data_IF_531849622772
#
_entry.id   IF_531849622772
#
_cell.length_a   1.000
_cell.length_b   1.000
_cell.length_c   1.000
_cell.angle_alpha   90.00
_cell.angle_beta   90.00
_cell.angle_gamma   90.00
#
_symmetry.space_group_name_H-M   'P 1'
#
loop_
_entity.id
_entity.type
_entity.pdbx_description
1 polymer ?
#
# COMPACT_ATOMS: atom_id res chain seq x y z
N UNK A 1 -13.03 27.50 -12.12
CA UNK A 1 -12.32 26.78 -13.20
C UNK A 1 -12.73 27.55 -14.12
N UNK A 2 -12.27 27.57 -15.22
CA UNK A 2 -12.24 27.88 -16.75
C UNK A 2 -13.21 27.06 -17.55
N UNK A 3 -14.25 28.71 -18.30
CA UNK A 3 -15.00 27.19 -19.62
C UNK A 3 -14.26 26.02 -20.40
N UNK A 4 -12.94 26.28 -20.79
CA UNK A 4 -12.49 24.89 -20.72
C UNK A 4 -12.44 23.55 -20.65
N UNK A 5 -12.90 23.58 -19.42
CA UNK A 5 -13.46 22.63 -18.55
C UNK A 5 -14.85 21.69 -18.95
N UNK A 6 -15.51 22.34 -19.43
CA UNK A 6 -16.80 21.99 -19.23
C UNK A 6 -16.99 21.97 -20.81
N UNK A 7 -16.38 22.47 -21.79
CA UNK A 7 -16.43 22.59 -23.34
C UNK A 7 -15.43 21.03 -23.51
N UNK A 8 -14.17 20.81 -23.40
CA UNK A 8 -13.88 19.40 -23.60
C UNK A 8 -14.63 17.88 -22.96
N UNK A 9 -15.42 18.52 -21.51
CA UNK A 9 -15.80 17.45 -21.54
C UNK A 9 -17.27 17.46 -22.64
N UNK A 10 -17.96 17.89 -23.02
CA UNK A 10 -18.94 17.72 -23.53
C UNK A 10 -18.43 17.41 -25.44
N UNK A 11 -17.31 17.87 -25.65
CA UNK A 11 -16.51 17.41 -27.03
C UNK A 11 -16.59 15.84 -26.66
N UNK A 12 -15.40 15.43 -25.42
CA UNK A 12 -15.54 14.43 -25.04
C UNK A 12 -16.70 13.33 -25.23
N UNK A 13 -17.57 13.56 -24.56
CA UNK A 13 -18.99 12.65 -24.28
C UNK A 13 -19.68 12.69 -25.92
N UNK A 14 -19.09 13.62 -27.16
CA UNK A 14 -20.07 13.30 -28.22
C UNK A 14 -18.64 12.66 -29.27
N UNK A 15 -17.63 12.41 -28.95
CA UNK A 15 -16.37 11.89 -29.36
C UNK A 15 -16.06 10.40 -29.40
N UNK A 16 -16.84 9.87 -27.74
CA UNK A 16 -17.43 8.79 -27.14
C UNK A 16 -18.34 8.31 -28.40
N UNK A 17 -19.19 9.03 -27.85
CA UNK A 17 -20.75 8.47 -28.72
C UNK A 17 -20.18 8.00 -30.25
N UNK A 18 -19.27 9.29 -31.09
CA UNK A 18 -19.44 9.34 -32.11
C UNK A 18 -18.05 8.19 -32.60
N UNK A 19 -17.45 7.76 -31.60
CA UNK A 19 -16.30 6.53 -32.20
C UNK A 19 -17.52 5.38 -32.22
N UNK A 20 -18.08 5.10 -30.67
CA UNK A 20 -19.01 3.42 -31.17
C UNK A 20 -19.56 3.93 -32.53
N UNK A 21 -20.37 4.63 -32.65
CA UNK A 21 -21.21 4.69 -34.21
C UNK A 21 -20.28 4.45 -35.46
N UNK A 22 -19.04 4.84 -35.07
CA UNK A 22 -18.20 4.60 -36.71
C UNK A 22 -17.32 3.16 -36.50
N UNK A 23 -16.93 3.01 -35.18
CA UNK A 23 -16.07 1.24 -34.71
C UNK A 23 -17.39 0.64 -33.47
N UNK A 24 -18.03 -0.58 -34.16
CA UNK A 24 -18.81 -0.89 -32.81
C UNK A 24 -17.99 -1.76 -31.69
N UNK A 25 -16.35 -2.10 -31.75
CA UNK A 25 -15.81 -2.33 -31.20
C UNK A 25 -15.50 -1.62 -29.62
N UNK A 26 -15.78 -0.06 -30.02
CA UNK A 26 -15.69 1.02 -29.05
C UNK A 26 -17.01 0.99 -28.31
N UNK A 27 -18.08 -0.12 -28.59
CA UNK A 27 -19.12 -0.28 -27.62
C UNK A 27 -18.65 -0.44 -26.10
N UNK A 28 -17.95 -1.26 -26.37
CA UNK A 28 -17.28 -1.91 -24.62
C UNK A 28 -16.69 -1.00 -23.98
N UNK A 29 -16.07 -0.38 -24.67
CA UNK A 29 -15.01 0.45 -23.44
C UNK A 29 -16.35 2.26 -23.11
N UNK A 30 -17.64 2.62 -24.01
CA UNK A 30 -18.46 2.98 -23.34
C UNK A 30 -19.63 2.19 -22.27
N UNK A 31 -20.03 1.24 -22.44
CA UNK A 31 -20.64 -0.28 -21.49
C UNK A 31 -19.85 -0.23 -20.32
N UNK A 32 -19.00 -0.42 -20.14
CA UNK A 32 -18.02 -0.96 -19.21
C UNK A 32 -17.18 0.04 -18.81
N UNK A 33 -17.05 1.34 -19.31
CA UNK A 33 -16.43 2.41 -18.68
C UNK A 33 -16.98 3.66 -18.37
N UNK A 34 -17.94 4.08 -18.65
CA UNK A 34 -19.04 4.78 -18.26
C UNK A 34 -20.78 4.74 -17.96
N UNK A 35 -21.23 4.95 -16.58
CA UNK A 35 -22.73 4.81 -16.33
C UNK A 35 -23.54 6.27 -17.34
N UNK A 36 -24.78 6.09 -17.52
CA UNK A 36 -25.65 7.06 -17.85
C UNK A 36 -25.67 8.42 -17.33
N UNK A 37 -25.32 8.32 -15.86
CA UNK A 37 -25.00 9.47 -15.22
C UNK A 37 -23.85 10.30 -15.67
N UNK A 38 -22.64 9.65 -16.05
CA UNK A 38 -21.67 10.57 -16.56
C UNK A 38 -22.06 11.37 -18.62
N UNK A 39 -22.78 11.13 -18.46
CA UNK A 39 -23.76 11.97 -19.57
C UNK A 39 -24.55 12.90 -19.41
N UNK A 40 -24.53 14.16 -19.88
CA UNK A 40 -25.39 14.97 -19.99
C UNK A 40 -26.74 14.44 -20.39
N UNK A 41 -27.67 15.08 -19.95
CA UNK A 41 -28.73 14.86 -20.66
C UNK A 41 -29.32 14.73 -21.97
N UNK A 42 -29.01 15.22 -23.16
CA UNK A 42 -29.12 15.18 -24.12
C UNK A 42 -28.55 13.90 -24.81
N UNK A 43 -27.46 13.18 -23.90
CA UNK A 43 -26.86 12.37 -24.35
C UNK A 43 -27.49 11.12 -23.92
N UNK A 44 -27.53 10.90 -22.98
CA UNK A 44 -28.78 9.56 -22.64
C UNK A 44 -29.31 8.46 -22.91
N UNK A 45 -29.96 9.48 -23.93
CA UNK A 45 -30.72 8.24 -24.87
C UNK A 45 -30.19 7.79 -25.75
N UNK A 46 -28.78 7.88 -26.47
CA UNK A 46 -28.05 7.61 -27.47
C UNK A 46 -27.42 6.69 -26.44
N UNK A 47 -26.63 6.92 -25.15
CA UNK A 47 -25.83 5.85 -24.49
C UNK A 47 -27.08 4.41 -24.12
N UNK A 48 -28.21 4.79 -23.75
CA UNK A 48 -29.23 3.98 -23.35
C UNK A 48 -29.30 2.66 -24.54
N UNK A 49 -29.95 3.22 -25.73
CA UNK A 49 -29.53 2.55 -26.89
C UNK A 49 -28.63 1.75 -27.53
N UNK A 50 -27.53 2.50 -27.34
CA UNK A 50 -26.02 1.75 -27.60
C UNK A 50 -25.84 0.51 -26.25
N UNK A 51 -26.08 0.95 -25.25
CA UNK A 51 -25.94 -0.18 -24.58
C UNK A 51 -26.74 -1.70 -24.61
N UNK A 52 -28.25 -0.98 -24.85
CA UNK A 52 -29.15 -2.00 -24.72
C UNK A 52 -28.85 -3.29 -25.75
N UNK A 53 -28.52 -2.60 -27.21
CA UNK A 53 -28.02 -2.98 -28.64
C UNK A 53 -26.69 -3.99 -27.95
N UNK A 54 -25.66 -3.11 -27.36
CA UNK A 54 -24.45 -4.30 -27.36
C UNK A 54 -24.79 -5.57 -25.96
N UNK A 55 -25.61 -5.03 -24.94
CA UNK A 55 -25.96 -5.87 -23.89
C UNK A 55 -26.78 -7.23 -24.69
N UNK A 56 -27.37 -7.23 -25.67
CA UNK A 56 -28.38 -7.89 -26.41
C UNK A 56 -27.71 -8.86 -27.48
N UNK A 57 -26.74 -8.62 -27.55
CA UNK A 57 -25.76 -9.12 -28.95
C UNK A 57 -25.97 -9.11 -30.18
N UNK A 58 -26.97 -7.42 -30.62
CA UNK A 58 -27.32 -6.97 -31.44
C UNK A 58 -25.95 -6.08 -31.81
N UNK A 59 -25.58 -5.75 -33.11
CA UNK A 59 -24.49 -5.16 -34.47
C UNK A 59 -24.84 -3.12 -33.39
N UNK A 60 -23.98 -2.71 -33.16
CA UNK A 60 -23.64 -1.64 -32.59
C UNK A 60 -23.75 -0.20 -32.99
N UNK A 61 -24.25 -0.28 -34.71
CA UNK A 61 -24.14 0.74 -35.82
C UNK A 61 -25.05 1.59 -36.12
N UNK A 62 -24.82 2.88 -36.51
CA UNK A 62 -25.76 3.94 -36.78
C UNK A 62 -27.78 4.15 -37.53
N UNK A 63 -27.14 2.91 -38.09
CA UNK A 63 -28.76 2.55 -38.31
C UNK A 63 -29.81 1.85 -37.11
N UNK A 64 -28.97 0.53 -36.73
CA UNK A 64 -29.64 0.27 -35.27
C UNK A 64 -29.90 1.16 -33.93
N UNK A 65 -28.75 2.22 -33.62
CA UNK A 65 -28.69 2.62 -32.52
C UNK A 65 -30.19 3.72 -33.36
N UNK A 66 -30.41 4.57 -34.57
CA UNK A 66 -31.57 5.21 -34.95
C UNK A 66 -32.70 4.63 -34.84
N UNK A 67 -32.83 3.44 -35.27
CA UNK A 67 -33.89 2.40 -35.48
C UNK A 67 -34.78 2.26 -33.19
N UNK A 68 -33.49 2.52 -32.71
CA UNK A 68 -34.37 2.83 -31.15
C UNK A 68 -34.17 3.72 -30.76
N UNK A 69 -34.12 4.90 -30.83
CA UNK A 69 -33.84 5.80 -30.17
C UNK A 69 -35.04 7.08 -31.27
N UNK A 70 -35.24 6.70 -32.94
CA UNK A 70 -35.81 7.45 -33.67
C UNK A 70 -35.59 8.24 -34.41
N UNK A 71 -36.22 8.75 -35.32
CA UNK A 71 -36.01 9.18 -36.73
C UNK A 71 -35.35 11.21 -36.15
N UNK A 72 -35.87 11.19 -35.36
CA UNK A 72 -35.76 13.23 -34.33
C UNK A 72 -34.03 12.94 -34.60
N UNK A 73 -33.63 11.74 -34.14
CA UNK A 73 -31.81 11.42 -33.84
C UNK A 73 -31.04 11.36 -35.23
N UNK A 74 -31.93 11.61 -36.44
CA UNK A 74 -30.79 11.03 -37.38
C UNK A 74 -29.84 12.34 -37.77
N UNK A 75 -29.86 14.05 -37.68
CA UNK A 75 -29.04 14.20 -37.83
C UNK A 75 -28.10 14.73 -36.83
N UNK A 76 -28.72 14.45 -35.57
CA UNK A 76 -27.79 14.23 -34.56
C UNK A 76 -26.41 13.11 -34.10
N UNK A 77 -26.93 11.90 -35.08
CA UNK A 77 -26.40 10.88 -35.17
C UNK A 77 -24.74 10.99 -36.27
N UNK A 78 -25.75 11.35 -37.45
CA UNK A 78 -24.79 12.13 -38.38
C UNK A 78 -23.74 13.50 -38.14
N UNK A 79 -24.20 14.26 -37.21
CA UNK A 79 -23.16 15.66 -36.52
C UNK A 79 -22.04 14.87 -35.46
N UNK A 80 -22.44 13.43 -34.45
CA UNK A 80 -21.38 12.78 -33.87
C UNK A 80 -20.40 12.18 -34.50
N UNK A 81 -20.53 11.74 -35.66
CA UNK A 81 -19.76 10.73 -36.56
C UNK A 81 -18.79 12.11 -37.58
N UNK A 82 -19.53 13.01 -37.91
CA UNK A 82 -18.64 13.94 -38.44
C UNK A 82 -17.78 15.08 -37.56
N UNK A 83 -17.88 15.01 -36.33
CA UNK A 83 -16.88 15.60 -35.38
C UNK A 83 -15.76 15.00 -34.87
N UNK A 84 -15.96 13.52 -35.35
CA UNK A 84 -15.45 12.18 -34.58
C UNK A 84 -14.64 11.84 -35.61
N UNK A 85 -13.10 12.50 -35.92
CA UNK A 85 -12.36 11.99 -36.76
C UNK A 85 -11.47 10.67 -37.12
N UNK A 86 -11.83 9.64 -36.01
CA UNK A 86 -11.36 8.44 -35.88
C UNK A 86 -11.66 7.73 -34.42
N UNK A 87 -12.11 6.78 -34.67
CA UNK A 87 -12.36 5.81 -33.60
C UNK A 87 -11.25 5.24 -32.24
N UNK A 88 -10.26 5.37 -33.11
CA UNK A 88 -8.94 4.95 -32.60
C UNK A 88 -8.46 5.76 -31.03
N UNK A 89 -8.86 6.97 -30.40
CA UNK A 89 -9.07 7.47 -29.15
C UNK A 89 -10.47 7.04 -28.10
N UNK A 90 -11.02 6.34 -28.54
CA UNK A 90 -12.32 5.74 -27.97
C UNK A 90 -11.73 6.15 -26.11
N UNK A 91 -11.11 4.71 -26.19
CA UNK A 91 -10.65 4.66 -24.60
C UNK A 91 -10.50 6.51 -23.59
N UNK A 92 -9.28 7.19 -24.67
CA UNK A 92 -8.99 8.39 -23.81
C UNK A 92 -9.89 8.97 -23.57
N UNK A 93 -10.74 9.25 -24.51
CA UNK A 93 -12.24 10.06 -24.56
C UNK A 93 -12.93 9.86 -23.42
N UNK A 94 -13.20 8.52 -23.39
CA UNK A 94 -13.72 7.54 -22.33
C UNK A 94 -13.50 7.46 -20.60
N UNK A 95 -11.72 8.26 -20.55
CA UNK A 95 -11.33 8.61 -19.15
C UNK A 95 -11.78 9.95 -18.90
N UNK A 96 -11.74 10.81 -20.51
CA UNK A 96 -11.65 12.18 -20.14
C UNK A 96 -13.26 12.33 -19.69
N UNK A 97 -13.96 11.62 -20.32
CA UNK A 97 -15.52 11.75 -19.54
C UNK A 97 -15.88 11.13 -18.33
N UNK A 98 -15.20 10.29 -17.81
CA UNK A 98 -14.92 9.76 -16.40
C UNK A 98 -14.32 10.76 -15.40
N UNK A 99 -13.36 10.87 -15.44
CA UNK A 99 -12.93 12.09 -14.73
C UNK A 99 -13.27 13.41 -14.70
N UNK A 100 -14.07 14.27 -15.66
CA UNK A 100 -14.86 15.16 -15.48
C UNK A 100 -16.09 15.18 -15.21
N UNK A 101 -16.47 13.97 -14.78
CA UNK A 101 -17.89 13.20 -14.03
C UNK A 101 -17.89 13.00 -12.61
N UNK A 102 -16.96 12.90 -12.19
CA UNK A 102 -16.22 12.99 -11.03
C UNK A 102 -15.89 14.52 -10.22
N UNK A 103 -15.31 14.84 -10.86
CA UNK A 103 -15.61 16.19 -10.59
C UNK A 103 -16.45 16.89 -10.71
N UNK A 104 -17.67 16.95 -11.36
CA UNK A 104 -18.97 17.46 -11.21
C UNK A 104 -19.79 17.30 -9.74
N UNK A 105 -19.46 15.99 -9.99
CA UNK A 105 -19.80 15.39 -8.77
C UNK A 105 -19.37 15.59 -7.39
N UNK A 106 -18.25 15.88 -7.54
CA UNK A 106 -17.40 16.36 -6.09
C UNK A 106 -18.07 17.28 -5.68
N UNK A 107 -18.30 18.42 -7.10
CA UNK A 107 -19.11 19.72 -6.49
C UNK A 107 -20.29 20.06 -6.25
N UNK A 108 -20.83 18.72 -6.33
CA UNK A 108 -22.37 18.81 -6.10
C UNK A 108 -22.77 18.64 -4.62
N UNK A 109 -21.59 17.24 -4.41
CA UNK A 109 -21.19 17.25 -2.89
C UNK A 109 -20.99 18.33 -2.41
N UNK A 110 -20.12 19.04 -2.99
CA UNK A 110 -19.58 20.23 -1.98
C UNK A 110 -20.86 21.45 -2.10
N UNK A 111 -21.48 21.37 -3.12
CA UNK A 111 -22.55 22.45 -2.68
C UNK A 111 -24.17 21.96 -1.85
N UNK A 112 -24.12 20.38 -1.77
CA UNK A 112 -25.02 19.66 -0.97
C UNK A 112 -24.09 19.98 0.51
N UNK A 113 -22.85 19.98 1.08
CA UNK A 113 -22.33 20.24 2.01
C UNK A 113 -22.20 21.78 2.42
N UNK A 114 -22.11 23.11 1.83
CA UNK A 114 -22.72 23.67 2.13
C UNK A 114 -24.50 24.15 2.69
N UNK A 115 -24.92 23.46 2.39
CA UNK A 115 -26.13 23.27 2.81
C UNK A 115 -26.85 22.58 4.24
N UNK A 116 -26.18 21.58 4.34
CA UNK A 116 -25.83 20.33 5.69
C UNK A 116 -26.29 21.78 6.89
N UNK A 117 -27.41 21.18 7.84
CA UNK A 117 -27.93 21.39 9.15
C UNK A 117 -27.35 20.70 10.56
N UNK A 118 -26.97 19.77 9.88
CA UNK A 118 -26.44 18.30 11.24
C UNK A 118 -24.95 17.72 10.56
N UNK A 119 -24.37 17.76 12.00
CA UNK A 119 -22.90 17.06 11.50
C UNK A 119 -23.10 15.68 10.60
N UNK A 120 -24.33 14.83 11.46
CA UNK A 120 -23.99 13.41 10.90
C UNK A 120 -24.72 13.55 9.16
N UNK A 121 -25.45 14.59 8.87
CA UNK A 121 -25.63 15.00 7.37
C UNK A 121 -24.51 15.05 6.43
N UNK A 122 -23.58 15.63 7.20
CA UNK A 122 -22.30 15.93 7.00
C UNK A 122 -21.60 14.43 6.70
N UNK A 123 -21.32 14.29 7.79
CA UNK A 123 -20.46 13.26 7.54
C UNK A 123 -20.80 11.72 6.78
N UNK A 124 -22.27 11.40 5.96
CA UNK A 124 -22.84 10.93 5.45
C UNK A 124 -22.77 11.36 4.23
N UNK A 125 -22.82 12.51 3.69
CA UNK A 125 -22.35 13.31 2.28
C UNK A 125 -21.14 12.89 1.83
N UNK A 126 -20.32 13.14 3.01
CA UNK A 126 -18.37 12.85 3.13
C UNK A 126 -18.62 11.36 2.78
N UNK A 127 -19.00 10.65 2.88
CA UNK A 127 -18.86 8.87 2.91
C UNK A 127 -19.38 8.53 1.71
N UNK A 128 -20.65 9.12 1.28
CA UNK A 128 -21.28 8.51 -0.03
C UNK A 128 -20.24 9.25 -1.03
N UNK A 129 -20.35 10.62 -0.92
CA UNK A 129 -18.97 11.05 -1.92
C UNK A 129 -17.64 10.04 -1.85
N UNK A 130 -17.64 9.70 -0.88
CA UNK A 130 -15.72 9.04 -0.63
C UNK A 130 -15.64 7.46 -1.64
N UNK A 131 -17.43 6.86 -1.05
CA UNK A 131 -17.30 5.30 -1.49
C UNK A 131 -17.80 5.89 -3.33
N UNK A 132 -18.27 7.02 -3.85
CA UNK A 132 -18.61 6.88 -5.01
C UNK A 132 -17.06 6.96 -5.68
N UNK A 133 -16.02 8.10 -5.12
CA UNK A 133 -14.86 8.07 -5.79
C UNK A 133 -13.81 7.02 -5.70
N UNK A 134 -14.64 6.17 -4.82
CA UNK A 134 -13.37 4.76 -4.63
C UNK A 134 -14.01 3.76 -5.33
N UNK A 135 -15.46 3.77 -6.63
CA UNK A 135 -15.80 2.59 -7.09
C UNK A 135 -14.33 2.62 -8.28
N UNK A 136 -14.13 1.30 -7.86
CA UNK A 136 -12.68 0.81 -8.18
C UNK A 136 -13.53 0.06 -9.88
N UNK A 137 -13.00 0.91 -10.81
CA UNK A 137 -13.88 0.18 -12.38
C UNK A 137 -13.01 -0.77 -12.45
N UNK A 138 -12.23 -1.30 -12.13
CA UNK A 138 -10.91 -2.20 -11.83
C UNK A 138 -11.28 -3.76 -11.79
N UNK A 139 -12.94 -4.00 -10.81
CA UNK A 139 -13.33 -4.83 -10.48
C UNK A 139 -13.26 -6.10 -11.37
N UNK A 140 -13.29 -5.58 -12.57
CA UNK A 140 -13.84 -7.07 -13.61
C UNK A 140 -12.87 -6.43 -15.03
N UNK A 141 -11.65 -7.76 -15.05
CA UNK A 141 -11.21 -7.28 -16.10
C UNK A 141 -11.46 -8.90 -16.88
N UNK A 142 -11.15 -8.57 -18.14
CA UNK A 142 -11.36 -9.56 -19.07
C UNK A 142 -10.43 -10.34 -19.39
N UNK A 143 -10.12 -11.14 -19.87
CA UNK A 143 -8.55 -12.17 -20.16
C UNK A 143 -7.81 -11.64 -20.85
N UNK A 144 -8.32 -10.49 -22.27
CA UNK A 144 -7.82 -9.96 -22.73
C UNK A 144 -7.06 -8.75 -22.30
N UNK A 145 -7.81 -7.68 -21.44
CA UNK A 145 -7.60 -6.67 -20.58
C UNK A 145 -6.55 -7.09 -19.81
N UNK A 146 -6.30 -8.46 -19.08
CA UNK A 146 -5.50 -8.69 -17.95
C UNK A 146 -4.62 -8.92 -18.69
N UNK A 147 -4.06 -9.91 -19.79
CA UNK A 147 -2.86 -9.94 -20.56
C UNK A 147 -2.04 -9.21 -20.86
N UNK A 148 -3.11 -8.13 -21.99
CA UNK A 148 -2.16 -6.75 -22.27
C UNK A 148 -1.71 -6.29 -21.20
N UNK A 149 -2.13 -5.65 -19.58
CA UNK A 149 -1.98 -5.02 -18.76
C UNK A 149 -0.39 -6.10 -18.03
N UNK A 150 -0.66 -7.90 -17.58
CA UNK A 150 0.22 -8.17 -17.63
C UNK A 150 1.86 -8.06 -18.72
N UNK A 151 1.98 -8.13 -19.84
CA UNK A 151 2.34 -7.98 -20.99
C UNK A 151 3.27 -6.57 -21.01
N UNK A 152 2.77 -5.47 -20.24
CA UNK A 152 3.29 -4.30 -19.91
C UNK A 152 3.93 -4.21 -18.63
N UNK A 153 3.51 -4.94 -17.85
CA UNK A 153 4.30 -5.16 -16.45
C UNK A 153 5.23 -5.74 -16.60
N UNK A 154 5.57 -7.06 -17.47
CA UNK A 154 6.71 -8.02 -17.77
C UNK A 154 8.16 -7.29 -17.99
N UNK A 155 7.49 -5.88 -18.97
CA UNK A 155 8.15 -4.65 -19.58
C UNK A 155 9.13 -4.53 -18.52
N UNK A 156 8.66 -4.07 -17.31
CA UNK A 156 9.04 -3.41 -16.06
C UNK A 156 9.45 -4.39 -15.13
N UNK A 157 10.76 -3.81 -14.53
CA UNK A 157 11.54 -4.62 -13.38
C UNK A 157 10.35 -4.32 -12.11
N UNK A 158 10.12 -5.76 -11.62
CA UNK A 158 9.57 -5.65 -10.67
C UNK A 158 9.66 -4.54 -9.13
N UNK A 159 8.51 -3.89 -8.79
CA UNK A 159 8.57 -3.02 -7.71
C UNK A 159 8.58 -3.87 -5.89
N UNK A 160 9.15 -5.07 -5.99
CA UNK A 160 9.21 -5.18 -4.74
C UNK A 160 10.08 -4.27 -3.75
N UNK A 161 9.29 -4.00 -2.11
CA UNK A 161 9.51 -3.93 -1.27
C UNK A 161 10.70 -4.29 -0.75
N UNK A 162 11.71 -3.21 -0.71
CA UNK A 162 13.15 -3.77 -0.28
C UNK A 162 13.51 -3.79 1.45
N UNK A 163 13.83 -4.66 1.65
CA UNK A 163 14.42 -4.63 3.07
C UNK A 163 15.88 -4.10 3.70
N UNK A 164 15.90 -3.69 5.05
CA UNK A 164 17.44 -3.24 5.31
C UNK A 164 18.22 -4.46 5.58
N UNK A 165 17.90 -5.56 5.67
CA UNK A 165 18.68 -7.28 5.18
C UNK A 165 18.39 -7.64 4.03
N UNK A 166 19.72 -7.10 2.91
CA UNK A 166 19.42 -7.59 1.71
C UNK A 166 19.44 -8.99 1.20
N UNK A 167 18.96 -9.57 2.25
CA UNK A 167 18.82 -11.46 2.27
C UNK A 167 17.43 -11.50 2.36
N UNK A 168 16.91 -10.93 3.02
CA UNK A 168 14.93 -10.60 3.34
C UNK A 168 14.52 -10.58 1.92
N UNK A 169 15.47 -9.62 0.64
CA UNK A 169 14.52 -8.90 -0.12
C UNK A 169 14.56 -9.86 -1.65
N UNK A 170 15.40 -11.40 -0.90
CA UNK A 170 15.51 -12.35 -1.77
C UNK A 170 14.74 -13.45 -1.33
N UNK A 171 14.14 -13.55 -0.75
CA UNK A 171 13.32 -14.11 0.45
C UNK A 171 12.08 -13.59 0.12
N UNK A 172 11.65 -12.64 0.04
CA UNK A 172 10.63 -11.83 0.47
C UNK A 172 10.27 -10.84 -0.65
N UNK A 173 9.10 -11.47 -1.43
CA UNK A 173 8.51 -10.51 -2.47
C UNK A 173 7.61 -9.62 -2.73
N UNK A 174 7.55 -8.64 -1.21
CA UNK A 174 6.92 -7.93 -0.80
C UNK A 174 5.89 -7.00 -1.49
N UNK A 175 4.87 -7.16 -2.12
CA UNK A 175 4.43 -5.85 -2.98
C UNK A 175 3.19 -4.93 -1.75
N UNK A 176 2.86 -3.82 -2.86
CA UNK A 176 1.76 -2.52 -2.25
C UNK A 176 0.81 -2.81 -1.35
N UNK A 177 -0.05 -4.09 -1.61
CA UNK A 177 -1.26 -4.23 -1.14
C UNK A 177 -0.94 -5.50 -0.02
N UNK A 178 0.05 -5.83 0.20
CA UNK A 178 0.36 -7.23 1.11
C UNK A 178 0.13 -6.97 2.55
N UNK A 179 0.18 -7.73 3.40
CA UNK A 179 -0.31 -7.45 5.09
C UNK A 179 0.56 -8.23 5.33
N UNK A 180 1.69 -8.45 5.98
CA UNK A 180 2.84 -8.78 6.53
C UNK A 180 2.09 -8.81 8.00
N UNK A 181 2.83 -9.87 9.12
CA UNK A 181 2.95 -10.06 10.55
C UNK A 181 4.58 -10.14 11.30
N UNK A 182 4.66 -9.50 12.07
CA UNK A 182 6.20 -10.14 12.48
C UNK A 182 5.57 -10.47 13.82
N UNK A 183 5.44 -11.06 14.70
CA UNK A 183 5.25 -12.21 15.97
C UNK A 183 6.67 -12.30 16.80
N UNK A 184 5.83 -11.65 17.97
CA UNK A 184 7.37 -11.79 19.03
C UNK A 184 7.19 -12.22 20.37
N UNK A 185 7.74 -12.49 21.35
CA UNK A 185 7.59 -12.78 22.87
C UNK A 185 7.97 -11.16 23.10
N UNK A 186 7.49 -10.77 24.31
CA UNK A 186 7.87 -9.65 24.54
C UNK A 186 9.72 -9.53 25.19
N UNK A 187 9.91 -8.47 24.81
CA UNK A 187 11.82 -7.94 24.60
C UNK A 187 12.52 -8.41 23.81
N UNK A 188 11.89 -9.60 22.91
CA UNK A 188 12.21 -9.76 21.50
C UNK A 188 13.07 -8.94 20.64
N UNK A 189 12.53 -7.59 20.65
CA UNK A 189 13.03 -6.59 19.89
C UNK A 189 11.83 -6.32 18.49
N UNK A 190 10.62 -6.46 18.89
CA UNK A 190 9.70 -6.32 18.02
C UNK A 190 9.52 -5.18 17.76
N UNK A 191 9.61 -3.92 17.69
CA UNK A 191 9.65 -2.77 17.90
C UNK A 191 11.02 -1.92 17.22
N UNK A 192 11.60 -2.67 17.83
CA UNK A 192 13.08 -2.08 17.07
C UNK A 192 13.05 -2.32 15.59
N UNK A 193 12.97 -3.97 15.29
CA UNK A 193 12.75 -4.31 14.22
C UNK A 193 11.99 -3.44 13.18
N UNK A 194 10.81 -3.39 13.45
CA UNK A 194 10.01 -2.61 12.52
C UNK A 194 10.43 -1.00 12.96
N UNK A 195 10.99 -0.69 13.51
CA UNK A 195 11.39 1.39 13.77
C UNK A 195 12.49 1.17 12.42
N UNK A 196 13.52 0.13 12.33
CA UNK A 196 14.76 0.07 11.57
C UNK A 196 14.34 0.09 10.44
N UNK A 197 13.17 -1.21 10.06
CA UNK A 197 12.19 -1.01 8.76
C UNK A 197 11.77 0.13 7.81
N UNK A 198 10.97 0.46 8.75
CA UNK A 198 10.42 2.09 8.81
C UNK A 198 11.59 3.25 8.23
N UNK A 199 12.70 3.37 9.45
CA UNK A 199 13.56 3.96 9.23
C UNK A 199 14.45 4.04 7.50
N UNK A 200 14.41 2.89 7.22
CA UNK A 200 15.17 1.97 5.99
C UNK A 200 14.09 2.64 4.63
N UNK A 201 13.03 2.19 4.33
CA UNK A 201 11.70 2.23 3.83
C UNK A 201 11.49 3.70 3.67
N UNK A 202 11.98 4.73 5.04
CA UNK A 202 11.82 6.07 4.40
C UNK A 202 13.01 7.36 3.88
N UNK A 203 14.06 6.80 4.61
CA UNK A 203 15.33 7.19 4.19
C UNK A 203 16.13 6.58 2.85
N UNK A 204 15.78 5.37 2.70
CA UNK A 204 16.78 4.67 1.83
C UNK A 204 15.31 4.43 0.39
N UNK A 205 14.01 3.69 0.78
CA UNK A 205 13.74 3.59 -0.47
C UNK A 205 12.53 5.05 -0.79
N UNK A 206 12.26 6.03 -0.19
CA UNK A 206 11.74 7.49 0.20
C UNK A 206 10.50 6.78 0.14
N UNK A 207 9.96 6.11 0.94
CA UNK A 207 8.46 5.55 1.10
C UNK A 207 8.24 6.28 1.89
N UNK A 208 6.67 6.52 1.82
CA UNK A 208 6.10 7.30 2.79
C UNK A 208 5.57 6.27 3.89
N UNK A 209 6.17 6.65 4.79
CA UNK A 209 5.74 5.57 6.24
C UNK A 209 5.07 6.24 7.53
N UNK A 210 3.95 5.45 7.64
CA UNK A 210 3.32 5.88 8.80
C UNK A 210 3.51 4.83 9.85
N UNK A 211 3.90 5.33 11.12
CA UNK A 211 4.57 4.65 12.17
C UNK A 211 3.41 4.36 13.33
N UNK A 212 2.06 3.65 13.47
CA UNK A 212 1.33 3.89 13.74
C UNK A 212 1.51 3.08 16.02
N UNK A 213 1.77 3.88 16.21
CA UNK A 213 2.19 3.64 17.81
C UNK A 213 0.95 3.42 18.87
N UNK A 214 -0.19 2.26 19.90
CA UNK A 214 -0.41 2.03 20.50
C UNK A 214 -0.15 2.18 22.19
N UNK A 215 1.05 1.78 22.20
CA UNK A 215 1.72 1.61 23.18
C UNK A 215 2.84 2.39 23.62
N UNK A 216 3.48 3.04 22.87
CA UNK A 216 5.08 3.80 22.46
C UNK A 216 5.22 5.63 22.64
N UNK A 217 5.34 6.43 23.41
CA UNK A 217 5.11 7.09 22.83
C UNK A 217 5.98 8.27 21.76
N UNK A 218 5.40 9.27 21.26
CA UNK A 218 6.41 9.40 19.98
C UNK A 218 8.04 10.13 20.34
N UNK A 219 8.00 10.55 21.58
CA UNK A 219 9.77 11.04 22.09
C UNK A 219 10.29 9.77 22.62
N UNK A 220 9.65 8.45 22.96
CA UNK A 220 10.43 7.68 22.91
C UNK A 220 10.76 6.24 21.86
N UNK A 221 9.63 6.96 21.28
CA UNK A 221 10.19 6.07 19.40
C UNK A 221 11.47 7.08 18.45
N UNK A 222 11.16 8.77 18.63
CA UNK A 222 12.22 9.24 18.34
C UNK A 222 13.45 8.79 19.20
N UNK A 223 14.29 8.51 20.22
CA UNK A 223 14.66 8.66 20.75
C UNK A 223 15.90 7.15 20.39
N UNK A 224 14.66 6.14 20.41
CA UNK A 224 14.95 5.07 19.34
C UNK A 224 15.14 5.07 18.11
N UNK A 225 14.84 5.36 17.25
CA UNK A 225 15.09 6.04 15.67
C UNK A 225 16.62 6.76 15.46
N UNK A 226 16.38 7.74 16.43
CA UNK A 226 17.63 8.54 16.61
C UNK A 226 18.83 6.91 16.90
N UNK A 227 19.07 6.58 17.79
CA UNK A 227 19.93 5.34 18.04
C UNK A 227 20.26 4.40 17.27
N UNK A 228 18.87 4.47 17.01
CA UNK A 228 19.05 3.54 15.89
C UNK A 228 20.19 4.01 14.19
N UNK A 229 19.90 5.32 13.97
CA UNK A 229 20.27 6.20 12.50
C UNK A 229 21.68 6.46 12.91
N UNK A 230 22.00 6.85 14.07
CA UNK A 230 23.69 7.23 14.57
C UNK A 230 23.94 6.40 15.29
N UNK A 231 23.92 5.18 15.40
CA UNK A 231 24.51 4.34 16.05
C UNK A 231 25.14 4.48 17.64
N UNK A 232 24.61 5.83 17.64
CA UNK A 232 24.52 6.11 19.29
C UNK A 232 23.99 4.91 20.27
N UNK A 233 24.27 5.08 21.53
CA UNK A 233 23.32 4.12 22.68
C UNK A 233 22.52 4.77 23.12
N UNK A 234 21.32 4.20 23.33
CA UNK A 234 19.85 4.38 24.00
C UNK A 234 20.08 5.27 25.44
N UNK A 235 21.47 4.86 26.31
CA UNK A 235 21.47 5.44 27.55
C UNK A 235 21.83 6.89 27.24
N UNK A 236 22.95 6.89 26.39
CA UNK A 236 23.74 8.21 26.61
C UNK A 236 22.34 9.25 26.00
N UNK A 237 21.38 8.75 25.03
CA UNK A 237 20.15 9.85 24.82
C UNK A 237 19.31 10.03 25.35
N UNK A 238 19.33 9.07 26.41
CA UNK A 238 18.08 8.70 27.49
C UNK A 238 18.41 10.21 28.75
N UNK A 239 19.82 9.70 28.86
CA UNK A 239 20.44 10.14 30.18
C UNK A 239 21.01 11.89 29.48
N UNK A 240 21.19 12.07 28.31
CA UNK A 240 21.54 13.45 27.63
C UNK A 240 23.13 14.04 28.09
N UNK A 241 23.65 12.73 27.85
CA UNK A 241 24.79 12.84 28.15
C UNK A 241 26.14 12.44 26.87
N UNK A 242 25.73 12.94 25.74
CA UNK A 242 26.51 13.08 24.66
C UNK A 242 27.66 13.40 24.50
N UNK A 243 28.31 12.84 24.38
CA UNK A 243 29.90 13.43 24.21
C UNK A 243 30.16 14.15 22.77
N UNK A 244 31.24 14.43 22.63
CA UNK A 244 31.07 15.45 20.71
C UNK A 244 31.37 14.44 19.94
N UNK A 245 31.98 13.39 20.30
CA UNK A 245 31.75 12.62 18.60
C UNK A 245 30.37 11.59 18.58
N UNK A 246 29.54 11.48 19.73
CA UNK A 246 28.15 11.41 19.54
C UNK A 246 27.39 12.39 19.16
N UNK A 247 27.33 12.98 19.70
CA UNK A 247 26.75 14.51 18.97
C UNK A 247 26.47 14.77 17.33
N UNK A 248 28.25 14.65 17.10
CA UNK A 248 28.72 14.93 15.96
C UNK A 248 27.96 13.64 14.74
N UNK A 249 27.94 12.31 15.37
CA UNK A 249 27.20 11.03 14.78
C UNK A 249 25.56 11.84 14.81
N UNK A 250 24.67 12.21 15.75
CA UNK A 250 23.40 12.96 15.61
C UNK A 250 23.40 13.39 14.45
N UNK A 251 24.23 15.15 14.55
CA UNK A 251 24.19 16.19 13.46
C UNK A 251 24.60 15.57 12.21
N UNK A 252 25.13 14.36 12.10
CA UNK A 252 25.06 13.74 10.11
C UNK A 252 23.71 13.36 10.17
N UNK A 253 23.55 12.65 10.81
CA UNK A 253 22.07 11.79 10.00
C UNK A 253 21.21 13.08 10.19
N UNK A 254 21.38 14.22 10.45
CA UNK A 254 19.92 15.11 10.58
C UNK A 254 19.11 15.75 8.99
N UNK A 255 20.22 16.09 8.31
CA UNK A 255 19.40 16.50 6.77
C UNK A 255 18.34 15.55 6.65
N UNK A 256 18.71 13.92 6.92
CA UNK A 256 18.52 12.58 5.73
C UNK A 256 16.99 12.31 6.60
N UNK A 257 17.58 12.35 8.08
CA UNK A 257 15.67 12.18 8.75
C UNK A 257 14.62 12.99 8.79
N UNK A 258 15.37 14.41 8.87
CA UNK A 258 14.44 15.54 8.32
C UNK A 258 13.48 15.83 7.38
N UNK A 259 14.22 14.98 5.92
CA UNK A 259 13.57 15.39 5.16
C UNK A 259 13.27 13.59 4.80
N UNK A 260 12.95 12.72 5.69
CA UNK A 260 12.55 11.29 5.63
C UNK A 260 11.12 11.38 6.03
N UNK A 261 10.64 10.94 5.00
CA UNK A 261 8.86 10.69 4.53
C UNK A 261 8.36 9.63 6.16
N UNK A 262 8.62 9.43 6.92
CA UNK A 262 8.24 9.21 8.49
C UNK A 262 7.48 9.80 9.06
N UNK A 263 6.18 9.43 9.33
CA UNK A 263 5.33 9.83 10.36
C UNK A 263 4.93 9.09 11.73
N UNK A 264 5.03 9.65 13.03
CA UNK A 264 5.09 8.78 13.60
C UNK A 264 3.59 9.17 14.48
N UNK A 265 2.83 8.30 14.54
CA UNK A 265 1.32 8.67 15.09
C UNK A 265 1.10 8.44 16.62
N UNK A 266 0.81 8.57 17.62
CA UNK A 266 0.12 8.29 18.74
C UNK A 266 -0.93 7.61 18.32
N UNK A 267 -1.24 6.73 18.65
CA UNK A 267 -2.77 5.58 17.86
C UNK A 267 -3.44 4.95 19.20
N UNK A 268 -3.50 5.43 20.52
CA UNK A 268 -3.84 4.51 21.51
C UNK A 268 -5.22 4.85 21.39
N UNK A 269 -6.45 3.95 21.31
CA UNK A 269 -7.67 3.99 21.81
C UNK A 269 -8.05 4.15 19.80
N UNK A 270 -6.95 4.30 19.08
CA UNK A 270 -7.78 4.35 17.43
C UNK A 270 -8.32 3.33 17.06
N UNK A 271 -9.11 3.13 16.19
CA UNK A 271 -9.46 2.27 15.31
C UNK A 271 -8.23 2.12 13.60
N UNK A 272 -8.98 0.82 12.87
CA UNK A 272 -8.43 0.90 11.72
C UNK A 272 -9.04 1.68 10.58
N UNK A 273 -10.24 2.13 11.03
CA UNK A 273 -10.70 3.39 10.06
C UNK A 273 -10.08 4.84 9.96
N UNK A 274 -10.01 4.45 11.31
CA UNK A 274 -8.76 6.26 11.67
C UNK A 274 -7.77 6.27 11.48
N UNK A 275 -7.14 5.27 11.69
CA UNK A 275 -5.63 4.85 10.85
C UNK A 275 -5.37 5.20 9.19
N UNK A 276 -6.64 4.19 8.61
CA UNK A 276 -7.09 4.55 7.22
C UNK A 276 -7.06 5.62 6.85
N UNK A 277 -7.97 6.57 7.20
CA UNK A 277 -7.89 7.95 6.99
C UNK A 277 -7.02 8.51 7.21
N UNK A 278 -6.32 8.45 8.06
CA UNK A 278 -4.70 9.57 8.08
C UNK A 278 -3.87 8.82 7.09
N UNK A 279 -3.40 7.56 7.08
CA UNK A 279 -2.84 6.58 5.69
C UNK A 279 -3.33 7.57 4.69
N UNK A 280 -4.11 7.54 4.35
CA UNK A 280 -4.59 8.62 2.88
C UNK A 280 -4.60 9.98 2.94
N UNK A 281 -5.22 10.55 3.80
CA UNK A 281 -4.56 11.76 3.99
C UNK A 281 -3.19 12.10 3.61
N UNK A 282 -2.02 11.15 4.37
CA UNK A 282 -0.35 12.15 4.47
C UNK A 282 -0.04 11.05 3.07
N UNK A 283 -1.04 10.14 2.36
CA UNK A 283 -0.90 9.14 0.86
C UNK A 283 0.59 8.62 1.17
N UNK A 284 -0.02 7.73 2.24
CA UNK A 284 1.31 6.79 2.75
C UNK A 284 1.10 5.10 1.91
N UNK A 285 2.70 5.11 1.95
CA UNK A 285 3.02 3.93 0.77
C UNK A 285 2.75 2.39 2.30
N UNK A 286 3.13 2.55 3.28
CA UNK A 286 3.72 1.53 3.78
C UNK A 286 2.87 2.26 5.47
N UNK A 287 2.17 1.16 6.20
CA UNK A 287 1.52 1.70 7.33
C UNK A 287 1.89 0.39 8.21
N UNK A 288 2.88 0.78 9.37
CA UNK A 288 3.05 -0.24 10.68
C UNK A 288 1.89 -0.05 11.82
N UNK A 289 1.51 -0.94 12.22
CA UNK A 289 0.57 -1.01 13.65
C UNK A 289 1.53 -1.83 14.75
N UNK A 290 2.19 -0.84 15.38
CA UNK A 290 2.40 -1.56 17.02
C UNK A 290 1.70 -1.46 18.04
N UNK A 291 0.94 -2.38 18.53
CA UNK A 291 1.03 -3.88 18.06
C UNK A 291 -0.82 -4.02 17.77
N UNK A 292 -1.18 -4.86 17.21
CA UNK A 292 -2.19 -5.25 16.81
C UNK A 292 -3.61 -5.96 18.11
N UNK A 293 -3.15 -6.28 19.17
CA UNK A 293 -3.83 -6.00 20.32
C UNK A 293 -4.31 -5.49 20.75
N UNK A 294 -4.06 -4.46 20.68
CA UNK A 294 -4.40 -3.38 21.70
C UNK A 294 -5.44 -2.06 20.60
N UNK A 295 -5.56 -2.30 19.53
CA UNK A 295 -6.17 -1.16 18.35
C UNK A 295 -7.67 -1.68 18.80
N UNK A 296 -7.97 -0.75 19.07
CA UNK A 296 -9.76 -0.70 19.52
C UNK A 296 -10.09 -1.31 18.27
N UNK A 297 -11.74 -1.73 18.78
CA UNK A 297 -12.15 -2.89 17.63
C UNK A 297 -13.42 -3.12 18.29
N UNK A 298 -14.31 -3.15 17.56
CA UNK A 298 -16.23 -4.48 18.26
C UNK A 298 -15.63 -5.60 18.89
N UNK A 299 -15.96 -5.96 19.65
CA UNK A 299 -16.29 -7.18 19.98
C UNK A 299 -16.46 -7.59 21.53
N UNK A 300 -16.52 -8.84 22.13
CA UNK A 300 -16.89 -8.96 23.65
C UNK A 300 -15.59 -9.41 23.87
N UNK A 301 -14.59 -10.42 22.74
CA UNK A 301 -13.56 -10.95 23.68
C UNK A 301 -12.29 -10.48 22.71
N UNK A 302 -10.90 -10.77 23.45
CA UNK A 302 -10.00 -9.84 22.51
C UNK A 302 -9.84 -11.01 21.26
N UNK A 303 -10.46 -12.31 20.76
CA UNK A 303 -10.01 -13.45 19.88
C UNK A 303 -11.12 -12.15 19.05
N UNK A 304 -12.39 -11.92 18.89
CA UNK A 304 -12.95 -11.35 18.19
C UNK A 304 -12.71 -9.86 17.48
N UNK A 305 -11.90 -8.95 18.57
CA UNK A 305 -10.99 -7.48 18.53
C UNK A 305 -10.69 -8.28 17.44
N UNK A 306 -9.14 -9.00 17.54
CA UNK A 306 -7.72 -8.95 16.99
C UNK A 306 -8.53 -9.68 15.33
N UNK A 307 -9.51 -10.57 15.54
CA UNK A 307 -10.03 -11.13 13.78
C UNK A 307 -11.06 -9.20 13.28
N UNK A 308 -11.40 -8.48 13.92
CA UNK A 308 -11.88 -7.48 13.20
C UNK A 308 -10.79 -6.91 12.54
N UNK A 309 -9.72 -6.64 13.56
CA UNK A 309 -8.34 -5.53 13.56
C UNK A 309 -8.28 -6.40 11.94
N UNK A 310 -7.42 -7.37 12.17
CA UNK A 310 -6.52 -8.58 11.49
C UNK A 310 -7.55 -8.41 9.45
N UNK A 311 -8.66 -8.47 9.55
CA UNK A 311 -9.34 -7.90 8.45
C UNK A 311 -9.68 -6.58 8.04
N UNK A 312 -9.50 -5.89 8.90
CA UNK A 312 -10.01 -4.50 8.36
C UNK A 312 -8.54 -4.20 8.07
N UNK A 313 -7.62 -4.48 8.42
CA UNK A 313 -6.34 -4.43 8.29
C UNK A 313 -5.87 -4.92 6.47
N UNK A 314 -6.27 -6.31 6.45
CA UNK A 314 -5.80 -6.50 5.45
C UNK A 314 -6.75 -6.51 4.42
N UNK A 315 -8.02 -5.80 4.64
CA UNK A 315 -9.42 -4.91 3.71
C UNK A 315 -8.28 -3.47 3.18
N UNK A 316 -7.48 -3.21 3.80
CA UNK A 316 -6.74 -1.60 3.82
C UNK A 316 -6.02 -1.82 2.96
N UNK A 317 -5.11 -3.11 3.16
CA UNK A 317 -4.39 -3.01 2.43
C UNK A 317 -4.71 -3.55 0.80
N UNK A 318 -5.52 -4.09 0.14
CA UNK A 318 -6.11 -5.01 -0.47
C UNK A 318 -6.61 -3.57 -1.43
N UNK A 319 -7.48 -2.83 -0.72
CA UNK A 319 -8.47 -2.13 -1.59
C UNK A 319 -7.59 -0.49 -1.67
N UNK A 320 -6.38 -0.38 -0.97
CA UNK A 320 -6.07 0.94 -1.21
C UNK A 320 -4.10 1.18 -1.88
N UNK A 321 -4.07 -0.35 -2.05
CA UNK A 321 -2.31 -0.64 -2.43
C UNK A 321 -1.59 -0.19 -1.47
N UNK A 322 -1.74 0.20 -0.27
CA UNK A 322 -0.81 0.14 1.16
C UNK A 322 -0.37 -0.62 1.44
N UNK A 323 0.73 -1.24 1.46
CA UNK A 323 2.16 -2.29 2.26
C UNK A 323 1.77 -2.13 3.93
N UNK A 324 1.24 -3.01 4.39
CA UNK A 324 0.83 -2.89 6.09
C UNK A 324 1.70 -4.01 6.75
N UNK A 325 2.56 -3.74 7.32
CA UNK A 325 3.30 -4.76 8.94
C UNK A 325 2.82 -4.19 10.40
N UNK A 326 1.77 -5.42 10.75
CA UNK A 326 1.51 -5.54 11.73
C UNK A 326 2.43 -5.88 12.59
N UNK A 327 2.58 -5.80 13.92
CA UNK A 327 3.05 -6.10 15.34
C UNK A 327 2.25 -7.37 15.77
N UNK A 328 2.34 -8.06 16.24
CA UNK A 328 1.69 -9.42 17.06
C UNK A 328 2.54 -9.55 18.34
N UNK A 329 1.98 -9.47 19.10
CA UNK A 329 2.42 -10.43 20.57
C UNK A 329 2.43 -11.79 20.79
N UNK A 330 2.71 -12.57 20.82
CA UNK A 330 2.75 -14.07 21.10
C UNK A 330 2.53 -14.06 22.53
N UNK A 331 1.87 -15.46 22.91
CA UNK A 331 1.49 -15.83 24.01
C UNK A 331 2.69 -16.27 24.99
N UNK A 332 2.39 -16.82 25.98
CA UNK A 332 3.83 -16.95 27.05
C UNK A 332 4.36 -18.40 26.08
N UNK A 333 6.11 -18.06 26.64
CA UNK A 333 6.87 -19.36 26.24
C UNK A 333 6.30 -20.56 26.54
N UNK A 334 5.71 -21.76 25.54
CA UNK A 334 6.28 -22.76 25.41
C UNK A 334 7.33 -23.02 26.06
N UNK A 335 8.68 -23.71 27.23
CA UNK A 335 9.52 -24.73 27.04
C UNK A 335 9.87 -25.91 26.76
N UNK A 336 10.54 -26.22 25.96
CA UNK A 336 10.67 -27.70 25.80
C UNK A 336 11.03 -28.85 26.74
N UNK A 337 11.44 -29.78 26.90
CA UNK A 337 11.64 -30.88 27.86
C UNK A 337 12.86 -30.47 28.47
N UNK A 338 13.63 -29.60 27.76
CA UNK A 338 14.94 -29.64 28.57
C UNK A 338 14.98 -28.02 29.23
N UNK A 339 13.67 -27.24 29.09
CA UNK A 339 13.68 -25.79 29.92
C UNK A 339 14.05 -25.01 28.90
N UNK A 340 14.32 -25.26 27.83
CA UNK A 340 14.59 -24.47 26.87
C UNK A 340 13.38 -23.64 25.88
N UNK A 341 13.29 -22.40 25.66
CA UNK A 341 12.52 -21.76 25.19
C UNK A 341 12.30 -22.40 23.71
N UNK A 342 10.95 -23.14 23.31
CA UNK A 342 10.47 -23.29 21.86
C UNK A 342 10.45 -22.35 20.93
N UNK A 343 10.63 -22.66 19.35
CA UNK A 343 10.77 -21.79 18.39
C UNK A 343 9.44 -21.54 18.33
N UNK A 344 8.59 -20.38 18.11
CA UNK A 344 7.24 -19.90 17.81
C UNK A 344 7.08 -20.40 16.68
N UNK A 345 5.54 -20.65 16.25
CA UNK A 345 4.29 -21.70 14.97
C UNK A 345 3.40 -20.36 14.75
N UNK A 346 2.98 -20.79 13.82
CA UNK A 346 1.74 -20.11 13.38
C UNK A 346 0.42 -20.35 14.44
N UNK A 347 0.53 -21.62 15.26
CA UNK A 347 -0.33 -21.59 16.32
C UNK A 347 -0.17 -20.83 17.69
N UNK A 348 0.59 -19.97 17.50
CA UNK A 348 1.39 -19.01 18.91
C UNK A 348 1.11 -17.46 18.48
N UNK A 349 0.43 -17.47 17.53
CA UNK A 349 -0.17 -16.25 17.40
C UNK A 349 -1.14 -16.10 17.98
N UNK A 350 -1.49 -15.44 18.91
CA UNK A 350 -2.72 -15.61 19.85
C UNK A 350 -3.95 -14.94 20.01
N UNK A 351 -5.33 -15.95 19.87
CA UNK A 351 -6.44 -15.24 19.46
C UNK A 351 -6.76 -14.86 18.04
N UNK A 352 -6.27 -15.69 17.49
CA UNK A 352 -7.02 -16.18 15.58
C UNK A 352 -6.28 -16.90 14.87
N UNK A 353 -6.54 -18.37 13.99
CA UNK A 353 -6.53 -18.83 13.33
C UNK A 353 -6.65 -17.77 11.70
N UNK A 354 -7.28 -16.69 12.26
CA UNK A 354 -7.76 -15.74 11.08
C UNK A 354 -6.62 -14.67 10.92
N UNK A 355 -5.70 -14.39 11.80
CA UNK A 355 -4.29 -13.30 11.53
C UNK A 355 -3.80 -14.48 10.64
N UNK A 356 -3.92 -15.82 10.90
CA UNK A 356 -2.54 -16.29 9.92
C UNK A 356 -3.34 -16.54 8.46
N UNK A 357 -4.36 -16.44 8.29
CA UNK A 357 -5.59 -16.42 7.28
C UNK A 357 -5.20 -15.54 6.04
N UNK A 358 -5.44 -14.13 6.94
CA UNK A 358 -5.45 -12.79 6.26
C UNK A 358 -3.93 -12.75 5.84
N UNK A 359 -3.36 -13.00 6.88
CA UNK A 359 -1.53 -12.35 6.55
C UNK A 359 -0.96 -12.88 5.35
N UNK A 360 -0.06 -12.58 4.24
CA UNK A 360 0.25 -12.42 3.03
C UNK A 360 1.56 -12.99 3.65
N UNK A 361 2.11 -12.47 4.02
CA UNK A 361 3.44 -12.88 5.20
C UNK A 361 3.24 -12.90 6.87
N UNK A 362 4.57 -14.19 7.40
CA UNK A 362 4.05 -14.28 8.83
C UNK A 362 6.31 -14.33 9.28
N UNK A 363 6.61 -13.43 10.32
CA UNK A 363 7.45 -13.64 10.30
C UNK A 363 7.78 -13.90 12.22
N UNK A 364 8.20 -13.99 12.24
CA UNK A 364 8.80 -14.60 14.13
C UNK A 364 9.68 -14.29 14.72
N UNK A 365 10.58 -13.43 15.72
CA UNK A 365 11.61 -12.97 16.20
C UNK A 365 11.64 -13.79 17.52
N UNK A 366 12.71 -14.75 16.99
CA UNK A 366 13.06 -15.51 18.15
C UNK A 366 14.71 -15.54 18.94
N UNK A 367 14.11 -15.10 20.15
CA UNK A 367 15.71 -14.85 20.98
C UNK A 367 16.35 -16.15 21.22
N UNK A 368 17.40 -16.36 20.60
CA UNK A 368 18.58 -17.63 21.01
C UNK A 368 19.04 -17.56 22.42
N UNK A 369 19.46 -18.39 23.45
CA UNK A 369 20.33 -18.31 24.71
C UNK A 369 21.44 -18.80 24.46
N UNK A 370 21.80 -18.16 22.75
CA UNK A 370 23.54 -18.53 22.82
C UNK A 370 24.42 -16.78 22.98
N UNK A 371 25.32 -16.94 23.14
CA UNK A 371 26.15 -15.89 23.77
C UNK A 371 25.70 -14.64 22.55
N UNK A 372 26.00 -13.75 22.80
CA UNK A 372 25.58 -12.17 22.16
C UNK A 372 23.58 -12.26 21.97
N UNK A 373 23.00 -13.27 22.41
CA UNK A 373 21.80 -12.91 22.32
C UNK A 373 21.05 -13.42 20.78
N UNK A 374 21.56 -14.13 20.14
CA UNK A 374 21.50 -13.51 18.61
C UNK A 374 19.73 -13.74 18.81
N UNK A 375 19.05 -13.22 17.13
CA UNK A 375 17.66 -13.62 16.87
C UNK A 375 17.55 -14.71 15.96
N UNK A 376 16.82 -15.32 15.90
CA UNK A 376 16.42 -15.81 14.75
C UNK A 376 15.03 -15.29 14.23
N UNK A 377 15.28 -14.62 12.91
CA UNK A 377 14.35 -14.33 11.68
C UNK A 377 13.53 -15.34 11.49
N UNK A 378 12.47 -15.99 11.83
CA UNK A 378 11.51 -17.22 10.94
C UNK A 378 10.98 -16.81 10.24
N UNK A 379 10.71 -17.07 8.48
CA UNK A 379 9.52 -16.78 8.15
C UNK A 379 8.88 -18.13 8.17
N UNK A 380 8.04 -17.83 8.81
CA UNK A 380 6.89 -18.88 9.22
C UNK A 380 5.53 -19.06 7.75
N UNK A 381 5.17 -18.05 7.34
CA UNK A 381 4.27 -17.96 6.13
C UNK A 381 5.05 -16.88 5.29
N UNK A 382 4.81 -17.01 3.94
CA UNK A 382 5.42 -16.25 2.67
C UNK A 382 4.66 -16.79 1.32
N UNK A 383 3.85 -15.92 1.33
CA UNK A 383 2.72 -16.37 -0.05
C UNK A 383 3.73 -16.68 -1.27
N UNK A 384 4.47 -16.17 -1.55
CA UNK A 384 5.20 -15.51 -3.00
C UNK A 384 6.54 -15.69 -2.67
N UNK A 385 7.01 -16.63 -2.05
CA UNK A 385 8.06 -17.08 -1.64
C UNK A 385 8.14 -17.97 -0.53
N UNK A 386 9.90 -18.13 -0.35
CA UNK A 386 10.55 -19.97 0.51
C UNK A 386 9.94 -19.90 2.13
N UNK A 387 10.01 -20.51 3.15
CA UNK A 387 9.98 -20.49 4.23
C UNK A 387 11.34 -20.41 4.31
N UNK A 388 12.21 -20.28 5.75
CA UNK A 388 13.14 -19.76 5.89
C UNK A 388 13.41 -19.20 7.59
N UNK A 389 14.23 -19.89 7.87
CA UNK A 389 15.49 -19.15 9.31
C UNK A 389 16.42 -18.57 8.80
N UNK A 390 16.74 -17.03 9.43
CA UNK A 390 17.61 -16.51 9.19
C UNK A 390 18.54 -15.80 10.61
N UNK A 391 19.69 -15.98 10.97
CA UNK A 391 20.35 -15.71 12.49
C UNK A 391 20.26 -13.43 11.71
N UNK A 392 19.95 -13.40 13.13
CA UNK A 392 20.20 -11.85 12.78
C UNK A 392 21.10 -11.38 14.42
N UNK A 393 22.04 -10.56 14.27
CA UNK A 393 22.62 -9.61 15.84
C UNK A 393 21.50 -9.06 16.03
N UNK A 394 21.23 -8.77 17.73
CA UNK A 394 20.16 -7.66 17.65
C UNK A 394 21.37 -6.96 18.91
N UNK A 395 21.65 -5.79 18.86
CA UNK A 395 22.56 -4.44 19.36
C UNK A 395 21.46 -3.74 20.23
N UNK A 396 20.53 -3.80 21.26
CA UNK A 396 19.74 -3.42 21.99
C UNK A 396 20.39 -1.92 22.28
N UNK A 397 21.41 -1.71 22.85
CA UNK A 397 21.80 -0.09 23.14
C UNK A 397 21.78 0.39 22.21
N UNK A 398 21.91 -0.02 20.87
CA UNK A 398 21.65 0.72 19.31
C UNK A 398 20.37 0.46 18.86
N UNK A 399 19.14 -0.41 18.91
CA UNK A 399 18.20 -0.54 18.69
C UNK A 399 18.30 -1.41 17.00
N UNK A 400 19.47 -1.75 16.70
CA UNK A 400 20.07 -2.65 15.81
C UNK A 400 19.60 -3.85 15.18
N UNK A 401 19.20 -4.34 14.26
CA UNK A 401 19.36 -5.65 13.81
C UNK A 401 20.44 -5.30 12.22
N UNK A 402 21.41 -6.76 12.88
CA UNK A 402 22.28 -7.02 11.21
C UNK A 402 22.25 -8.58 11.25
N UNK A 403 22.18 -8.92 9.71
CA UNK A 403 22.48 -10.15 9.56
C UNK A 403 23.47 -10.63 9.97
N UNK A 404 23.47 -11.77 10.44
CA UNK A 404 25.03 -13.19 10.51
C UNK A 404 25.18 -14.02 9.46
N UNK A 405 26.35 -13.65 8.45
CA UNK A 405 26.48 -14.15 7.57
C UNK A 405 26.85 -15.53 7.96
N UNK A 406 27.16 -16.37 6.70
CA UNK A 406 28.27 -17.42 6.87
C UNK A 406 29.28 -17.76 7.70
N UNK A 407 30.02 -16.70 7.93
CA UNK A 407 31.35 -16.54 9.07
C UNK A 407 31.44 -16.20 9.93
N UNK A 408 29.81 -16.17 10.40
CA UNK A 408 29.47 -15.92 12.11
C UNK A 408 29.88 -14.29 12.09
N UNK A 409 30.21 -13.60 11.65
CA UNK A 409 30.09 -12.39 11.91
C UNK A 409 29.29 -11.76 11.63
N UNK A 410 28.53 -10.67 12.22
CA UNK A 410 27.42 -9.74 11.82
C UNK A 410 27.95 -8.68 11.26
N UNK A 411 27.09 -8.26 9.44
CA UNK A 411 27.75 -7.27 8.78
C UNK A 411 27.40 -5.97 9.46
N UNK A 412 28.36 -5.09 8.71
CA UNK A 412 28.22 -3.88 9.52
C UNK A 412 26.58 -2.82 9.27
N UNK A 413 26.61 -2.52 10.27
CA UNK A 413 25.02 -1.67 10.43
C UNK A 413 24.62 -0.51 9.04
N UNK A 414 23.87 -0.47 8.97
CA UNK A 414 23.43 0.45 7.52
C UNK A 414 23.70 1.82 7.88
N UNK A 415 24.86 2.51 6.81
CA UNK A 415 25.03 3.54 6.96
C UNK A 415 24.81 4.50 6.60
N UNK A 416 23.29 5.34 7.49
CA UNK A 416 22.29 6.02 7.01
C UNK A 416 22.97 7.38 6.75
N UNK A 417 24.76 7.67 7.51
CA UNK A 417 25.18 9.28 6.96
C UNK A 417 25.75 9.45 5.59
N UNK A 418 26.08 8.34 5.03
CA UNK A 418 26.76 7.99 3.78
C UNK A 418 25.68 7.86 2.43
N UNK A 419 24.40 7.69 2.72
CA UNK A 419 23.38 7.11 1.84
C UNK A 419 22.50 8.85 0.51
N UNK A 420 22.98 8.70 -0.57
CA UNK A 420 21.95 9.85 -1.62
C UNK A 420 21.14 9.62 -1.82
N UNK A 421 20.26 10.83 -1.66
CA UNK A 421 18.81 10.64 -2.16
C UNK A 421 18.72 10.06 -3.47
N UNK A 422 17.46 9.18 -3.89
CA UNK A 422 17.18 8.32 -5.22
C UNK A 422 17.31 9.40 -5.98
N UNK A 423 16.78 10.59 -5.88
CA UNK A 423 17.35 12.02 -7.54
C UNK A 423 18.42 11.53 -7.56
N UNK A 424 19.06 11.53 -7.37
CA UNK A 424 20.63 11.23 -7.84
C UNK A 424 21.19 9.66 -8.20
N UNK A 425 20.31 8.81 -7.63
CA UNK A 425 20.69 6.86 -8.10
C UNK A 425 20.64 6.60 -9.35
N UNK A 426 20.29 7.19 -10.00
CA UNK A 426 20.54 5.95 -11.64
C UNK A 426 21.66 6.00 -12.21
N UNK A 427 22.66 6.57 -11.22
CA UNK A 427 24.18 6.20 -11.18
C UNK A 427 24.75 5.24 -10.08
N UNK A 428 23.96 4.26 -9.64
CA UNK A 428 24.36 3.78 -8.71
C UNK A 428 24.06 2.13 -8.46
N UNK A 429 23.72 1.36 -9.48
CA UNK A 429 22.92 0.20 -9.58
C UNK A 429 23.91 -0.92 -8.65
N UNK A 430 25.12 -0.97 -8.66
CA UNK A 430 26.22 -1.48 -7.99
C UNK A 430 26.22 -1.82 -6.24
N UNK A 431 25.65 -0.99 -5.78
CA UNK A 431 25.72 -1.26 -4.05
C UNK A 431 24.90 -2.55 -3.53
N UNK A 432 24.03 -3.10 -4.61
CA UNK A 432 23.22 -4.54 -4.14
C UNK A 432 23.81 -5.71 -4.86
N UNK A 433 24.77 -5.60 -5.77
CA UNK A 433 25.24 -6.69 -6.81
C UNK A 433 26.48 -7.51 -5.80
N UNK A 434 27.28 -7.35 -4.93
CA UNK A 434 28.19 -7.70 -4.72
C UNK A 434 28.00 -9.01 -3.07
N UNK A 435 27.03 -9.41 -3.28
CA UNK A 435 26.97 -10.82 -2.46
C UNK A 435 27.05 -12.16 -3.42
N UNK A 436 27.95 -12.96 -3.60
CA UNK A 436 27.89 -13.95 -4.16
C UNK A 436 26.80 -14.88 -3.73
N UNK A 437 26.14 -15.45 -4.83
CA UNK A 437 25.21 -16.58 -4.13
C UNK A 437 25.45 -18.02 -3.83
N UNK A 438 25.23 -18.87 -3.08
CA UNK A 438 25.28 -20.13 -2.84
C UNK A 438 25.00 -21.13 -3.90
N UNK A 439 24.34 -20.78 -5.22
CA UNK A 439 24.00 -21.37 -6.07
C UNK A 439 25.26 -21.11 -7.32
N UNK A 440 25.83 -19.67 -7.35
CA UNK A 440 26.65 -19.71 -7.85
C UNK A 440 27.90 -20.75 -8.11
N UNK A 441 28.47 -21.61 -7.02
CA UNK A 441 28.98 -22.03 -6.76
C UNK A 441 29.15 -23.60 -7.28
N UNK A 442 28.43 -24.44 -8.01
CA UNK A 442 27.92 -25.26 -8.71
C UNK A 442 27.97 -25.31 -9.44
N UNK A 443 28.47 -24.67 -10.23
CA UNK A 443 28.83 -24.57 -12.28
C UNK A 443 30.19 -23.81 -12.06
N UNK A 444 31.54 -24.51 -11.87
CA UNK A 444 32.47 -24.49 -11.94
C UNK A 444 33.63 -25.68 -11.44
#
# INVERSE_FOLDING_TARGET
MSSVSYEAWMQAQQSVLGSVLIDDRCASFLVFGLAEEDFCESYRSLYRAIRELYTTGKPVDPVAVLNVVGDSYKDFIVQLMDITPTAANCKMYVDIVKQQSRVLKLRDTGLALSRISTEEEGAELLANAASETVRDDGDVWSLAQGFSDWMHRYQKKPDYLDWFIPQLRRMIRAEKSDYFIVGARPSAGKSAFALQAALYWAVVCNKRVGFFSHETSREKLMDRLVACASGVPMDAIKERTLDDKQMEAVCSISSRVNSAPLFLFSAAGRTVQQMQDRALYKRLDIVIVDYLQIVAAPGNDEYTQVTAVSKALHTMCQRFGIFCLALCQLSRTKTDKSGHAQRPRLEDLRSSGQIEQDADGVFFLHPLEEPDKPRELIIAKNKDGALSITKLAFDGARQQFRFIGKGQQPLKPFDYSSYVMPSQVDQYPQLCMDVETPFDAEQK
#
